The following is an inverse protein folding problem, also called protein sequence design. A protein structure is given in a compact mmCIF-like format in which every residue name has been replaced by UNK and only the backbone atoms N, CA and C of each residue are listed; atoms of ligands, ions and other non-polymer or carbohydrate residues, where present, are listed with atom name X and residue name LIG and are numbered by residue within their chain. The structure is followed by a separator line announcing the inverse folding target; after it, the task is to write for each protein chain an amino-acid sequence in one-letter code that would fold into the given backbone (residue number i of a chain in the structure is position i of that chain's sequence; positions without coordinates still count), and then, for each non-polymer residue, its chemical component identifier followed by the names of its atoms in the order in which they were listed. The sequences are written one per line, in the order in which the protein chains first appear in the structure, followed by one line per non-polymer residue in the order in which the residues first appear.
data_IF_115756616147
#
_entry.id   IF_115756616147
#
_cell.length_a   1.000
_cell.length_b   1.000
_cell.length_c   1.000
_cell.angle_alpha   90.00
_cell.angle_beta   90.00
_cell.angle_gamma   90.00
#
_symmetry.space_group_name_H-M   'P 1'
#
loop_
_entity.id
_entity.type
_entity.pdbx_description
1 polymer ?
#
# COMPACT_ATOMS: atom_id res chain seq x y z
N UNK A 1 -1.72 -34.28 -41.13
CA UNK A 1 -1.97 -33.38 -39.86
C UNK A 1 -0.88 -32.56 -38.92
N UNK A 2 -0.50 -31.34 -39.79
CA UNK A 2 0.31 -30.69 -38.63
C UNK A 2 -0.42 -30.42 -37.61
N UNK A 3 0.48 -30.86 -36.31
CA UNK A 3 -0.23 -30.62 -35.12
C UNK A 3 0.15 -28.88 -34.87
N UNK A 4 -1.06 -28.27 -35.07
CA UNK A 4 -1.02 -27.20 -34.12
C UNK A 4 -0.36 -26.86 -32.84
N UNK A 5 0.73 -26.16 -33.08
CA UNK A 5 1.53 -25.83 -31.75
C UNK A 5 0.67 -24.55 -30.87
N UNK A 6 -0.48 -25.33 -30.12
CA UNK A 6 -0.99 -24.27 -29.49
C UNK A 6 0.23 -23.49 -28.48
N UNK A 7 -0.14 -21.85 -28.50
CA UNK A 7 1.48 -21.17 -28.40
C UNK A 7 1.31 -21.30 -26.69
N UNK A 8 3.00 -22.22 -26.26
CA UNK A 8 3.21 -22.48 -24.97
C UNK A 8 2.97 -20.73 -24.47
N UNK A 9 2.87 -19.79 -24.64
CA UNK A 9 2.83 -18.50 -23.61
C UNK A 9 1.31 -18.87 -23.24
N UNK A 10 -0.07 -18.99 -23.51
CA UNK A 10 -1.19 -19.03 -23.19
C UNK A 10 -0.71 -20.16 -22.31
N UNK A 11 -0.34 -21.11 -21.99
CA UNK A 11 0.01 -21.97 -20.59
C UNK A 11 0.82 -21.82 -19.87
N UNK A 12 1.64 -20.60 -20.34
CA UNK A 12 2.80 -19.87 -19.31
C UNK A 12 1.93 -18.84 -18.51
N UNK A 13 0.82 -18.21 -19.30
CA UNK A 13 0.40 -17.28 -18.87
C UNK A 13 -0.98 -17.37 -17.94
N UNK A 14 -1.11 -18.83 -17.90
CA UNK A 14 -1.78 -19.68 -17.10
C UNK A 14 -1.39 -20.12 -15.94
N UNK A 15 0.50 -19.43 -15.58
CA UNK A 15 1.20 -19.82 -14.73
C UNK A 15 -0.07 -18.89 -13.34
N UNK A 16 -0.52 -19.95 -12.43
CA UNK A 16 -1.69 -19.71 -11.23
C UNK A 16 -1.27 -18.61 -10.45
N UNK A 17 0.15 -18.40 -10.14
CA UNK A 17 0.89 -18.09 -9.45
C UNK A 17 0.82 -16.29 -9.85
N UNK A 18 0.75 -16.00 -11.04
CA UNK A 18 0.87 -14.87 -11.60
C UNK A 18 -0.82 -13.94 -11.57
N UNK A 19 -1.50 -15.13 -12.52
CA UNK A 19 -2.76 -14.96 -11.94
C UNK A 19 -3.40 -14.48 -10.89
N UNK A 20 -2.85 -15.56 -9.79
CA UNK A 20 -3.48 -14.90 -8.10
C UNK A 20 -2.86 -13.59 -7.95
N UNK A 21 -1.30 -13.28 -8.01
CA UNK A 21 -0.98 -11.84 -8.29
C UNK A 21 -1.87 -10.68 -8.13
N UNK A 22 -2.42 -11.11 -9.83
CA UNK A 22 -3.47 -9.77 -10.20
C UNK A 22 -4.07 -9.61 -9.10
N UNK A 23 -4.56 -10.54 -9.43
CA UNK A 23 -6.59 -11.00 -8.52
C UNK A 23 -5.87 -10.47 -7.25
N UNK A 24 -4.81 -10.81 -6.19
CA UNK A 24 -4.70 -10.23 -5.07
C UNK A 24 -4.65 -9.02 -5.16
N UNK A 25 -3.78 -8.24 -5.99
CA UNK A 25 -3.06 -6.53 -6.01
C UNK A 25 -4.76 -6.09 -6.56
N UNK A 26 -5.63 -6.55 -7.34
CA UNK A 26 -6.86 -6.28 -7.86
C UNK A 26 -7.67 -5.85 -6.27
N UNK A 27 -7.65 -6.79 -5.37
CA UNK A 27 -8.57 -7.25 -4.26
C UNK A 27 -7.91 -6.14 -3.75
N UNK A 28 -6.78 -5.94 -3.35
CA UNK A 28 -5.86 -5.35 -2.02
C UNK A 28 -6.75 -3.42 -2.64
N UNK A 29 -6.24 -3.23 -3.72
CA UNK A 29 -6.49 -2.24 -3.89
C UNK A 29 -7.89 -1.29 -4.08
N UNK A 30 -9.03 -2.50 -4.45
CA UNK A 30 -10.43 -2.59 -4.54
C UNK A 30 -10.77 -2.29 -2.45
N UNK A 31 -10.40 -3.38 -2.26
CA UNK A 31 -10.73 -2.88 -0.82
C UNK A 31 -10.09 -1.97 0.10
N UNK A 32 -8.79 -1.48 -0.12
CA UNK A 32 -7.67 -0.51 0.48
C UNK A 32 -8.46 0.82 0.29
N UNK A 33 -9.30 1.35 -1.29
CA UNK A 33 -10.10 2.02 -1.44
C UNK A 33 -11.41 2.58 -0.94
N UNK A 34 -12.15 1.29 -0.61
CA UNK A 34 -13.58 0.73 -0.28
C UNK A 34 -13.08 1.34 1.28
N UNK A 35 -12.17 0.86 2.14
CA UNK A 35 -11.44 1.25 3.29
C UNK A 35 -11.43 2.61 3.66
N UNK A 36 -10.54 3.57 3.06
CA UNK A 36 -10.19 4.59 3.05
C UNK A 36 -11.78 5.28 2.65
N UNK A 37 -12.99 5.33 1.86
CA UNK A 37 -13.80 5.63 2.35
C UNK A 37 -14.78 5.44 3.36
N UNK A 38 -14.48 4.78 4.29
CA UNK A 38 -15.05 4.12 4.96
C UNK A 38 -14.10 4.80 6.24
N UNK A 39 -12.97 5.16 6.58
CA UNK A 39 -12.61 6.31 7.23
C UNK A 39 -13.29 7.79 7.02
N UNK A 40 -13.40 8.04 5.84
CA UNK A 40 -13.76 9.28 5.41
C UNK A 40 -15.19 9.54 5.67
N UNK A 41 -15.81 8.61 6.09
CA UNK A 41 -17.54 8.12 6.43
C UNK A 41 -16.64 8.93 8.38
N UNK A 42 -16.33 7.83 8.48
CA UNK A 42 -16.49 8.21 10.92
C UNK A 42 -15.98 9.49 10.87
N UNK A 43 -14.42 10.16 10.19
CA UNK A 43 -13.83 11.12 10.14
C UNK A 43 -15.06 12.56 9.98
N UNK A 44 -15.92 12.74 8.86
CA UNK A 44 -16.98 13.43 8.27
C UNK A 44 -18.30 13.27 10.09
N UNK A 45 -18.45 12.43 10.16
CA UNK A 45 -19.27 12.02 11.38
C UNK A 45 -19.23 12.60 12.77
N UNK A 46 -17.47 12.66 13.18
CA UNK A 46 -17.12 13.06 14.00
C UNK A 46 -17.13 14.24 14.45
N UNK A 47 -17.13 15.40 13.02
CA UNK A 47 -16.85 16.80 13.08
C UNK A 47 -18.28 17.34 13.05
N UNK A 48 -19.32 16.87 13.27
CA UNK A 48 -20.72 17.46 13.41
C UNK A 48 -21.10 17.94 14.87
N UNK A 49 -21.74 19.17 14.75
CA UNK A 49 -21.31 19.79 16.15
C UNK A 49 -22.28 19.46 17.55
N UNK A 50 -22.97 18.32 16.86
CA UNK A 50 -23.90 17.06 18.08
C UNK A 50 -23.33 16.38 18.80
N UNK A 51 -22.06 15.97 18.14
CA UNK A 51 -21.24 14.87 19.31
C UNK A 51 -19.77 15.90 19.51
N UNK A 52 -19.29 17.19 19.53
CA UNK A 52 -18.66 17.65 19.91
C UNK A 52 -18.29 17.82 21.73
N UNK A 53 -19.42 17.12 22.32
CA UNK A 53 -19.60 17.07 23.88
C UNK A 53 -18.69 15.66 24.32
N UNK A 54 -18.74 14.74 23.41
CA UNK A 54 -17.35 13.66 23.27
C UNK A 54 -15.90 14.21 22.77
N UNK A 55 -15.41 15.06 22.54
CA UNK A 55 -14.05 14.94 22.38
C UNK A 55 -13.03 15.24 23.18
N UNK A 56 -13.43 14.93 24.61
CA UNK A 56 -12.27 14.97 25.61
C UNK A 56 -11.63 13.53 25.58
N UNK A 57 -12.02 12.78 24.65
CA UNK A 57 -12.51 11.28 25.24
C UNK A 57 -11.50 10.24 23.90
N UNK A 58 -10.83 10.92 22.87
CA UNK A 58 -9.84 10.49 22.11
C UNK A 58 -8.82 9.42 22.49
N UNK A 59 -8.59 8.52 21.88
CA UNK A 59 -7.66 7.26 22.47
C UNK A 59 -5.87 7.97 21.74
N UNK A 60 -5.05 7.66 22.37
CA UNK A 60 -3.87 8.06 22.10
C UNK A 60 -3.35 7.16 20.24
N UNK A 61 -4.21 6.23 20.30
CA UNK A 61 -3.89 5.28 19.00
C UNK A 61 -4.82 6.17 17.95
N UNK A 62 -5.99 6.52 18.54
CA UNK A 62 -6.96 7.58 16.89
C UNK A 62 -5.84 8.92 17.32
N UNK A 63 -5.34 9.57 18.03
CA UNK A 63 -4.73 11.05 17.44
C UNK A 63 -3.50 10.33 16.93
N UNK A 64 -2.86 8.96 17.01
CA UNK A 64 -1.70 8.89 16.11
C UNK A 64 -2.38 8.53 14.79
N UNK A 65 -3.79 8.58 14.65
CA UNK A 65 -4.25 7.93 13.10
C UNK A 65 -5.31 9.06 12.31
N UNK A 66 -5.31 10.18 13.29
CA UNK A 66 -6.06 10.94 12.97
C UNK A 66 -5.99 11.83 11.64
N UNK A 67 -3.82 11.94 11.71
CA UNK A 67 -3.65 12.66 10.73
C UNK A 67 -3.99 11.78 9.21
N UNK A 68 -4.27 11.93 8.82
CA UNK A 68 -4.39 11.41 7.14
C UNK A 68 -2.96 12.57 6.32
N UNK A 69 -1.84 11.32 6.21
CA UNK A 69 -1.22 11.67 5.69
C UNK A 69 -1.20 12.41 3.81
N UNK A 70 -1.49 13.50 3.89
CA UNK A 70 -1.65 14.07 2.63
C UNK A 70 -0.30 14.09 2.01
N UNK A 71 -0.33 14.08 0.52
CA UNK A 71 1.30 14.35 -0.06
C UNK A 71 0.91 15.46 -0.87
N UNK A 72 1.67 16.58 -0.59
CA UNK A 72 2.22 17.45 -0.83
C UNK A 72 2.41 17.92 -2.54
N UNK A 73 2.83 18.98 -3.09
CA UNK A 73 3.41 18.65 -4.21
C UNK A 73 4.92 18.62 -4.29
N UNK A 74 5.39 19.30 -3.30
CA UNK A 74 6.69 19.26 -2.97
C UNK A 74 7.26 17.46 -2.80
N UNK A 75 6.36 16.98 -1.43
CA UNK A 75 6.85 16.18 -1.05
C UNK A 75 6.54 14.64 -2.69
N UNK A 76 5.57 15.20 -3.56
CA UNK A 76 5.49 13.94 -4.77
C UNK A 76 6.58 13.86 -5.64
N UNK A 77 7.64 15.48 -5.55
CA UNK A 77 8.59 14.96 -6.08
C UNK A 77 9.93 14.65 -5.30
N UNK A 78 9.71 14.82 -4.60
CA UNK A 78 10.55 14.56 -3.56
C UNK A 78 10.71 13.18 -3.09
N UNK A 79 9.76 12.25 -2.97
CA UNK A 79 9.62 10.91 -3.07
C UNK A 79 10.94 10.00 -3.63
N UNK A 80 10.45 10.58 -5.04
CA UNK A 80 11.55 9.82 -6.02
C UNK A 80 12.82 9.93 -5.67
N UNK A 81 13.33 11.20 -5.13
CA UNK A 81 14.51 11.54 -4.99
C UNK A 81 15.00 11.08 -3.49
N UNK A 82 14.16 10.74 -2.57
CA UNK A 82 14.58 10.31 -1.43
C UNK A 82 14.43 9.28 -1.77
N UNK A 83 13.96 8.39 -2.30
CA UNK A 83 14.00 6.87 -2.79
C UNK A 83 15.62 6.36 -2.98
N UNK A 84 15.19 7.46 -4.21
CA UNK A 84 16.90 7.18 -5.02
C UNK A 84 18.12 7.23 -3.89
N UNK A 85 17.90 8.61 -2.87
CA UNK A 85 18.84 8.35 -2.24
C UNK A 85 18.89 7.90 -0.77
N UNK A 86 18.04 7.05 -0.61
CA UNK A 86 17.91 6.10 0.52
C UNK A 86 18.09 4.67 -0.22
N UNK A 87 18.26 4.34 -1.41
CA UNK A 87 18.40 3.38 -2.57
C UNK A 87 20.18 2.75 -2.82
N UNK A 88 21.11 4.24 -2.52
CA UNK A 88 22.15 4.34 -3.08
C UNK A 88 22.87 4.07 -1.24
N UNK A 89 22.26 4.52 -0.34
CA UNK A 89 23.09 4.94 0.98
C UNK A 89 22.80 3.45 1.60
N UNK A 90 21.53 2.74 0.99
CA UNK A 90 21.13 1.02 1.00
C UNK A 90 22.62 -0.04 0.07
N UNK A 91 22.49 0.48 -0.65
CA UNK A 91 23.95 0.27 -1.61
C UNK A 91 25.09 0.08 -1.36
N UNK A 92 25.39 1.32 -0.52
CA UNK A 92 26.74 1.43 0.04
C UNK A 92 27.33 0.85 1.71
N UNK A 93 26.03 0.54 2.16
CA UNK A 93 25.84 0.72 3.79
C UNK A 93 24.98 -0.48 4.29
N UNK A 94 24.57 -1.63 3.37
CA UNK A 94 23.75 -2.47 3.38
C UNK A 94 24.00 -2.86 4.88
N UNK A 95 25.18 -3.50 5.24
CA UNK A 95 25.40 -4.35 6.37
C UNK A 95 25.41 -3.82 7.33
N UNK A 96 25.21 -2.48 7.41
CA UNK A 96 25.00 -1.65 9.01
C UNK A 96 23.30 -1.41 9.09
N UNK A 97 23.33 -0.69 7.66
CA UNK A 97 21.81 -0.58 7.88
C UNK A 97 20.48 -1.46 7.93
N UNK A 98 20.66 -2.48 7.37
CA UNK A 98 19.67 -3.41 7.56
C UNK A 98 19.04 -4.04 8.79
N UNK A 99 19.71 -3.72 10.24
CA UNK A 99 19.08 -3.98 11.00
C UNK A 99 17.92 -2.66 11.70
N UNK A 100 18.36 -1.69 10.86
CA UNK A 100 17.69 -0.34 10.99
C UNK A 100 16.41 -0.18 10.14
N UNK A 101 16.37 -0.63 9.22
CA UNK A 101 15.67 -0.90 7.71
C UNK A 101 14.05 -2.45 8.48
N UNK A 102 15.38 -3.25 8.89
CA UNK A 102 14.25 -4.17 9.30
C UNK A 102 13.20 -3.97 10.38
N UNK A 103 13.78 -3.11 11.43
CA UNK A 103 13.07 -2.85 13.00
C UNK A 103 12.45 -1.82 12.32
N UNK A 104 12.44 -0.59 11.13
CA UNK A 104 11.64 0.02 11.22
C UNK A 104 10.25 -0.24 9.88
N UNK A 105 10.86 -1.52 9.38
CA UNK A 105 9.97 -2.53 8.18
C UNK A 105 9.08 -3.13 9.54
N UNK A 106 9.54 -3.84 10.62
CA UNK A 106 8.55 -4.63 11.72
C UNK A 106 7.59 -3.83 12.42
N UNK A 107 8.07 -2.87 12.67
CA UNK A 107 7.50 -1.54 13.33
C UNK A 107 6.20 -1.00 12.53
N UNK A 108 6.29 -0.80 11.38
CA UNK A 108 5.25 -0.64 10.41
C UNK A 108 4.71 -1.51 9.82
N UNK A 109 5.12 -2.34 9.89
CA UNK A 109 4.19 -3.80 9.74
C UNK A 109 2.97 -3.94 11.36
N UNK A 110 3.58 -3.56 12.12
CA UNK A 110 2.45 -3.89 12.93
C UNK A 110 1.60 -2.83 13.09
N UNK A 111 1.56 -1.90 13.56
CA UNK A 111 0.71 -0.55 13.05
C UNK A 111 -0.17 -0.85 11.89
N UNK A 112 0.25 -1.00 10.38
CA UNK A 112 -0.16 -1.38 9.39
C UNK A 112 -1.36 -2.16 9.93
N UNK A 113 -0.41 -3.61 10.38
CA UNK A 113 -1.86 -5.16 11.27
C UNK A 113 -2.89 -4.89 11.85
N UNK A 114 -2.01 -4.02 13.05
CA UNK A 114 -3.48 -3.75 14.21
C UNK A 114 -4.26 -2.88 13.16
N UNK A 115 -4.29 -1.66 12.48
CA UNK A 115 -5.54 -1.23 11.79
C UNK A 115 -6.08 -2.22 11.10
N UNK A 116 -5.17 -2.45 10.13
CA UNK A 116 -6.41 -4.40 9.54
C UNK A 116 -6.96 -4.70 10.76
N UNK A 117 -6.90 -5.32 11.17
CA UNK A 117 -7.48 -6.52 12.24
C UNK A 117 -8.37 -5.23 13.23
N UNK A 118 -8.18 -3.72 13.45
CA UNK A 118 -9.44 -3.35 14.08
C UNK A 118 -11.17 -3.00 13.77
N UNK A 119 -11.33 -3.50 12.54
CA UNK A 119 -12.82 -4.38 12.49
C UNK A 119 -13.19 -5.06 12.76
N UNK A 120 -12.49 -6.50 12.74
CA UNK A 120 -12.10 -7.53 13.00
C UNK A 120 -12.18 -7.81 14.38
N UNK A 121 -11.49 -6.82 15.17
CA UNK A 121 -11.46 -7.26 16.68
C UNK A 121 -12.74 -6.47 17.48
N UNK A 122 -13.57 -5.22 16.36
CA UNK A 122 -14.24 -4.48 16.74
C UNK A 122 -15.64 -6.00 17.04
N UNK A 123 -15.51 -6.34 15.73
CA UNK A 123 -16.65 -7.51 15.52
C UNK A 123 -16.35 -8.15 16.66
N UNK A 124 -15.14 -9.03 16.58
CA UNK A 124 -15.53 -9.86 18.32
C UNK A 124 -15.46 -9.77 19.69
N UNK A 125 -15.53 -8.08 19.77
CA UNK A 125 -15.82 -7.56 21.35
C UNK A 125 -17.34 -7.36 21.00
N UNK A 126 -18.27 -7.08 20.04
CA UNK A 126 -19.51 -6.71 20.62
C UNK A 126 -20.14 -7.62 21.05
N UNK A 127 -20.04 -8.79 20.93
CA UNK A 127 -20.88 -9.93 21.59
C UNK A 127 -20.64 -9.84 23.02
N UNK A 128 -19.33 -9.35 23.66
CA UNK A 128 -18.47 -9.53 24.64
C UNK A 128 -18.67 -8.59 25.96
N UNK A 129 -18.93 -7.44 25.07
CA UNK A 129 -18.88 -6.11 25.61
C UNK A 129 -19.70 -5.35 25.33
N UNK A 130 -21.32 -5.34 25.10
CA UNK A 130 -22.49 -5.35 24.86
C UNK A 130 -23.41 -3.98 25.90
N UNK A 131 -22.36 -3.70 26.84
CA UNK A 131 -22.91 -2.58 27.69
C UNK A 131 -21.80 -1.27 28.31
N UNK A 132 -21.67 -0.40 27.45
CA UNK A 132 -20.79 0.81 27.98
C UNK A 132 -19.56 0.99 27.81
N UNK A 133 -19.15 1.52 27.01
CA UNK A 133 -17.96 2.79 27.44
C UNK A 133 -16.66 3.01 27.99
N UNK A 134 -16.56 1.25 28.78
CA UNK A 134 -15.18 0.93 29.63
C UNK A 134 -14.25 0.84 28.76
N UNK A 135 -13.41 2.58 28.94
CA UNK A 135 -12.27 2.72 28.41
C UNK A 135 -10.80 2.50 29.68
N UNK A 136 -10.28 1.35 29.04
CA UNK A 136 -9.25 0.62 30.46
C UNK A 136 -8.13 1.63 30.36
N UNK A 137 -7.31 2.28 31.56
CA UNK A 137 -6.79 3.11 31.62
C UNK A 137 -5.03 2.72 31.72
N UNK A 138 -4.38 2.68 31.22
CA UNK A 138 -3.14 2.39 31.06
C UNK A 138 -2.43 3.76 30.90
N UNK A 139 -1.86 3.24 32.67
CA UNK A 139 -1.73 5.25 33.28
C UNK A 139 -0.17 5.74 32.95
N UNK A 140 0.58 4.92 31.73
CA UNK A 140 1.46 5.77 30.53
C UNK A 140 1.35 6.30 29.22
N UNK A 141 0.38 5.52 28.78
CA UNK A 141 -0.14 5.33 27.26
C UNK A 141 -1.50 5.88 26.90
N UNK A 142 -2.30 6.53 28.39
CA UNK A 142 -3.44 7.01 27.88
C UNK A 142 -5.06 6.15 28.49
N UNK A 143 -6.29 6.22 27.35
CA UNK A 143 -7.55 5.77 27.28
C UNK A 143 -7.52 4.88 26.59
N UNK A 144 -7.52 3.51 26.52
CA UNK A 144 -7.48 3.00 24.83
C UNK A 144 -9.12 2.12 24.94
N UNK A 145 -9.22 1.43 23.79
CA UNK A 145 -10.54 0.86 23.57
C UNK A 145 -9.92 -0.58 23.35
N UNK A 146 -10.54 -1.52 24.13
CA UNK A 146 -10.23 -3.03 24.22
C UNK A 146 -10.35 -3.19 23.73
N UNK A 147 -10.64 -3.64 22.13
CA UNK A 147 -10.88 -3.75 20.22
C UNK A 147 -9.28 -2.95 20.08
N UNK A 148 -8.83 -1.97 20.49
CA UNK A 148 -7.55 -1.56 19.49
C UNK A 148 -6.19 -2.38 20.54
N UNK A 149 -6.21 -1.98 21.90
CA UNK A 149 -5.01 -3.14 22.81
C UNK A 149 -4.99 -4.38 22.15
N UNK A 150 -6.73 -5.10 21.71
CA UNK A 150 -6.35 -6.76 21.22
C UNK A 150 -6.06 -6.75 20.30
N UNK A 151 -6.18 -5.50 19.17
CA UNK A 151 -5.59 -5.41 17.91
C UNK A 151 -4.10 -4.92 17.68
N UNK A 152 -3.56 -4.75 18.85
CA UNK A 152 -2.04 -4.14 18.95
C UNK A 152 -1.16 -5.37 19.51
N UNK A 153 -1.93 -6.51 20.41
CA UNK A 153 -1.75 -7.41 21.05
C UNK A 153 -1.55 -8.55 19.73
N UNK A 154 -2.35 -8.43 19.23
CA UNK A 154 -2.69 -9.44 17.65
C UNK A 154 -1.71 -9.28 16.95
N UNK A 155 -1.64 -8.18 16.34
CA UNK A 155 -0.44 -7.80 15.29
C UNK A 155 0.99 -8.57 16.07
N UNK A 156 1.33 -7.29 17.20
CA UNK A 156 2.45 -7.96 17.52
C UNK A 156 2.89 -9.33 17.86
N UNK A 157 2.14 -9.78 18.26
CA UNK A 157 2.44 -11.31 18.32
C UNK A 157 2.32 -12.21 17.23
N UNK A 158 1.71 -11.69 15.96
CA UNK A 158 1.50 -12.05 14.94
C UNK A 158 3.74 -11.75 13.86
N UNK A 159 3.68 -10.85 14.09
CA UNK A 159 4.99 -10.07 13.60
C UNK A 159 6.10 -10.93 14.32
N UNK A 160 6.33 -11.25 15.46
CA UNK A 160 7.10 -11.99 16.78
C UNK A 160 7.28 -13.39 15.78
N UNK A 161 6.19 -13.79 15.59
CA UNK A 161 5.85 -15.08 14.97
C UNK A 161 6.55 -15.18 13.45
N UNK A 162 6.64 -13.73 12.81
CA UNK A 162 7.03 -14.15 11.68
C UNK A 162 8.90 -13.81 11.08
N UNK A 163 8.84 -12.90 12.70
CA UNK A 163 10.47 -13.04 13.08
C UNK A 163 11.18 -14.03 13.37
N UNK A 164 10.65 -14.80 14.01
CA UNK A 164 11.07 -15.95 14.69
C UNK A 164 10.79 -17.34 13.43
N UNK A 165 9.54 -17.40 12.72
CA UNK A 165 9.61 -18.42 12.02
C UNK A 165 10.14 -18.47 9.87
N UNK A 166 10.25 -16.84 9.84
CA UNK A 166 10.30 -16.25 8.61
C UNK A 166 8.87 -16.76 7.68
N UNK A 167 8.11 -17.34 7.83
CA UNK A 167 7.49 -17.89 6.85
C UNK A 167 6.72 -17.35 6.03
N UNK A 168 6.81 -17.63 4.46
CA UNK A 168 6.02 -17.03 3.55
C UNK A 168 4.52 -16.74 3.66
N UNK A 169 3.91 -16.99 4.22
CA UNK A 169 2.31 -17.07 3.91
C UNK A 169 2.26 -15.74 5.51
N UNK A 170 3.01 -15.75 6.29
CA UNK A 170 3.22 -14.99 7.06
C UNK A 170 3.43 -13.66 6.51
N UNK A 171 4.63 -13.21 6.12
CA UNK A 171 5.33 -12.06 5.25
C UNK A 171 4.28 -11.54 4.09
N UNK A 172 3.51 -12.32 2.84
CA UNK A 172 2.75 -11.86 2.36
C UNK A 172 1.23 -11.37 2.98
N UNK A 173 1.04 -12.14 4.34
CA UNK A 173 0.10 -11.24 5.18
C UNK A 173 0.47 -9.68 5.30
N UNK A 174 1.39 -9.88 6.35
CA UNK A 174 1.96 -8.38 6.54
C UNK A 174 2.05 -7.17 5.42
N UNK A 175 3.05 -8.07 4.19
CA UNK A 175 2.71 -7.47 3.41
C UNK A 175 1.50 -6.43 2.48
N UNK A 176 0.91 -7.45 2.79
CA UNK A 176 -0.66 -6.90 2.01
C UNK A 176 -1.53 -6.21 3.22
N UNK A 177 -1.41 -6.18 4.54
CA UNK A 177 -1.55 -5.57 5.27
C UNK A 177 -0.96 -4.41 5.60
N UNK A 178 0.54 -4.05 5.28
CA UNK A 178 0.77 -2.56 4.68
C UNK A 178 0.45 -1.98 3.70
N UNK A 179 -0.27 -2.55 2.49
CA UNK A 179 -0.70 -1.81 1.14
C UNK A 179 -1.87 -1.52 1.69
N UNK A 180 -2.42 -2.20 2.07
CA UNK A 180 -4.36 -2.03 2.40
C UNK A 180 -4.00 -0.66 3.42
N UNK A 181 -3.14 -0.56 4.16
CA UNK A 181 -2.76 0.86 5.49
C UNK A 181 -2.36 1.63 4.40
N UNK A 182 -1.44 1.92 3.58
CA UNK A 182 -0.49 2.55 2.83
C UNK A 182 -1.80 3.44 1.83
N UNK A 183 -2.78 2.25 1.02
CA UNK A 183 -3.66 3.44 0.02
C UNK A 183 -5.27 3.35 0.83
N UNK A 184 -5.00 3.28 2.46
CA UNK A 184 -6.05 4.11 3.42
C UNK A 184 -6.10 4.73 3.80
N UNK A 185 -4.83 5.63 4.10
CA UNK A 185 -3.88 6.64 4.90
C UNK A 185 -3.31 7.81 3.88
N UNK A 186 -3.10 7.47 2.94
CA UNK A 186 -2.24 8.35 2.32
C UNK A 186 -3.33 9.08 1.54
N UNK A 187 -3.35 10.32 1.37
CA UNK A 187 -4.33 11.09 0.55
C UNK A 187 -3.13 11.85 -0.81
N UNK A 188 -3.77 11.67 -1.85
CA UNK A 188 -3.74 12.44 -2.73
C UNK A 188 -4.48 13.82 -2.78
N UNK A 189 -4.12 15.07 -2.95
CA UNK A 189 -5.01 16.07 -2.58
C UNK A 189 -5.58 16.16 -4.07
N UNK A 190 -5.05 16.18 -5.40
CA UNK A 190 -4.94 16.34 -6.51
C UNK A 190 -4.84 15.66 -7.65
N UNK A 191 -5.63 15.58 -9.08
CA UNK A 191 -4.83 14.54 -9.77
C UNK A 191 -3.48 15.06 -10.31
N UNK A 192 -2.92 16.56 -10.36
CA UNK A 192 -1.90 17.18 -10.59
C UNK A 192 -0.98 16.37 -9.78
N UNK A 193 -0.85 16.39 -8.57
CA UNK A 193 0.01 15.87 -7.47
C UNK A 193 0.26 13.85 -7.29
N UNK A 194 -0.97 13.34 -8.38
CA UNK A 194 -1.04 12.14 -8.50
C UNK A 194 -0.29 11.96 -10.22
N UNK A 195 -0.04 13.35 -10.68
CA UNK A 195 0.17 12.79 -11.70
C UNK A 195 1.61 12.89 -11.55
N UNK A 196 1.94 14.20 -10.79
CA UNK A 196 3.25 14.51 -10.79
C UNK A 196 4.45 12.97 -9.96
N UNK A 197 3.65 12.68 -8.83
CA UNK A 197 3.89 11.49 -8.22
C UNK A 197 4.24 10.25 -8.90
N UNK A 198 3.09 9.71 -9.66
CA UNK A 198 3.66 8.44 -10.92
C UNK A 198 4.91 8.73 -12.20
N UNK A 199 4.78 10.03 -12.51
CA UNK A 199 5.63 10.24 -13.45
C UNK A 199 6.99 10.59 -12.67
N UNK A 200 6.93 10.92 -11.73
CA UNK A 200 8.56 11.00 -10.86
C UNK A 200 9.12 9.54 -10.56
N UNK A 201 7.58 8.46 -10.20
CA UNK A 201 8.03 7.22 -9.76
C UNK A 201 8.89 6.49 -11.25
N UNK A 202 7.67 6.71 -12.42
CA UNK A 202 7.83 6.31 -13.68
C UNK A 202 9.68 6.10 -13.87
N UNK A 203 10.52 7.93 -13.01
CA UNK A 203 11.17 7.84 -13.82
C UNK A 203 12.39 7.60 -13.28
N UNK A 204 11.82 7.42 -11.62
CA UNK A 204 12.95 6.36 -10.75
C UNK A 204 13.07 5.32 -10.93
N UNK A 205 12.09 4.67 -11.62
CA UNK A 205 12.23 2.98 -11.62
C UNK A 205 13.00 2.47 -13.44
N UNK A 206 12.48 3.60 -14.47
CA UNK A 206 13.65 3.34 -15.61
C UNK A 206 14.99 4.17 -15.26
N UNK A 207 15.35 4.58 -14.97
CA UNK A 207 16.99 5.24 -14.14
C UNK A 207 17.91 3.99 -13.83
N UNK A 208 16.67 3.35 -12.46
CA UNK A 208 17.46 2.70 -11.59
C UNK A 208 17.53 1.14 -12.11
N UNK A 209 16.19 1.07 -12.97
CA UNK A 209 16.63 -0.58 -13.99
C UNK A 209 17.57 -0.81 -14.95
N UNK A 210 17.64 0.74 -16.11
CA UNK A 210 18.06 0.58 -16.96
C UNK A 210 19.55 1.29 -16.90
N UNK A 211 19.53 2.22 -16.24
CA UNK A 211 20.79 3.54 -16.48
C UNK A 211 21.97 2.86 -14.87
N UNK A 212 21.29 2.58 -14.13
CA UNK A 212 22.17 1.94 -12.99
C UNK A 212 23.10 1.09 -13.25
N UNK A 213 23.06 -0.18 -14.33
CA UNK A 213 23.99 -0.38 -14.87
C UNK A 213 25.36 0.06 -15.46
N UNK A 214 24.89 1.25 -15.96
CA UNK A 214 26.00 1.41 -17.06
C UNK A 214 26.78 2.38 -16.25
N UNK A 215 26.11 2.81 -14.78
CA UNK A 215 27.33 4.05 -13.79
C UNK A 215 27.75 2.65 -13.13
N UNK A 216 27.24 2.40 -12.51
CA UNK A 216 27.55 1.08 -11.37
C UNK A 216 28.18 0.14 -11.63
N UNK A 217 28.15 -0.25 -12.86
CA UNK A 217 28.48 -1.46 -13.27
C UNK A 217 27.61 -2.76 -13.16
N UNK A 218 26.75 -2.66 -12.25
CA UNK A 218 26.04 -3.14 -11.27
C UNK A 218 24.26 -2.65 -11.53
N UNK A 219 23.10 -3.68 -11.61
CA UNK A 219 22.07 -2.89 -11.09
C UNK A 219 21.63 -3.41 -9.71
N UNK A 220 21.52 -1.64 -9.38
CA UNK A 220 21.92 -1.27 -8.24
C UNK A 220 19.94 -1.82 -7.07
N UNK A 221 19.10 -1.59 -7.88
CA UNK A 221 17.91 -1.67 -7.73
C UNK A 221 17.66 -3.55 -7.52
N UNK A 222 18.17 -3.97 -8.20
CA UNK A 222 18.34 -5.33 -8.77
C UNK A 222 19.02 -6.69 -7.06
N UNK A 223 20.40 -5.85 -6.77
CA UNK A 223 21.02 -5.67 -6.02
C UNK A 223 20.57 -5.67 -5.06
N UNK A 224 20.14 -4.24 -4.17
CA UNK A 224 19.21 -4.33 -3.12
C UNK A 224 18.14 -5.24 -2.78
N UNK A 225 17.60 -5.37 -4.18
CA UNK A 225 15.93 -5.70 -3.86
C UNK A 225 16.38 -7.44 -3.59
N UNK A 226 17.47 -8.10 -3.96
CA UNK A 226 18.09 -9.31 -3.83
C UNK A 226 18.39 -9.77 -2.43
N UNK A 227 18.77 -8.98 -1.91
CA UNK A 227 19.73 -8.98 -0.82
C UNK A 227 18.66 -9.21 0.65
N UNK A 228 18.70 -9.86 1.27
CA UNK A 228 17.85 -10.86 2.31
C UNK A 228 18.24 -10.13 3.34
N UNK A 229 17.67 -8.93 4.50
CA UNK A 229 18.28 -8.96 5.49
C UNK A 229 18.07 -10.25 6.66
N UNK A 230 19.61 -9.91 7.47
CA UNK A 230 19.75 -10.87 8.84
C UNK A 230 18.58 -10.59 9.74
N UNK A 231 18.25 -11.46 9.97
CA UNK A 231 17.19 -11.63 11.06
C UNK A 231 17.64 -10.99 12.53
N UNK A 232 16.92 -9.78 12.84
CA UNK A 232 17.34 -9.09 14.01
C UNK A 232 17.32 -9.89 15.36
N UNK A 233 16.41 -11.00 15.11
CA UNK A 233 17.06 -11.96 16.70
C UNK A 233 17.94 -12.77 16.78
N UNK A 234 18.57 -13.07 15.44
CA UNK A 234 19.18 -13.76 15.31
C UNK A 234 21.10 -12.99 15.79
N UNK A 235 20.80 -12.04 15.13
CA UNK A 235 21.78 -10.88 15.25
C UNK A 235 21.87 -10.65 17.08
N UNK A 236 20.79 -10.61 17.35
CA UNK A 236 20.98 -10.50 18.86
C UNK A 236 21.08 -11.66 20.02
N UNK A 237 20.63 -12.73 19.36
CA UNK A 237 20.80 -14.27 20.50
C UNK A 237 22.54 -14.29 19.91
N UNK A 238 22.84 -14.12 18.77
CA UNK A 238 24.66 -14.19 18.36
C UNK A 238 25.66 -13.01 19.71
N UNK A 239 25.05 -11.78 19.90
CA UNK A 239 25.55 -11.19 20.53
C UNK A 239 25.57 -10.92 21.83
N UNK A 240 24.45 -12.21 22.27
CA UNK A 240 23.53 -12.54 23.79
C UNK A 240 24.32 -13.71 24.28
N UNK A 241 25.16 -14.70 23.34
CA UNK A 241 25.74 -16.07 23.35
C UNK A 241 24.59 -17.11 24.19
N UNK A 242 23.44 -16.79 23.95
CA UNK A 242 22.36 -17.65 23.92
C UNK A 242 22.10 -18.99 23.45
N UNK A 243 22.43 -19.67 24.09
CA UNK A 243 22.05 -21.20 23.16
C UNK A 243 20.70 -21.01 22.35
N UNK A 244 21.07 -21.53 21.14
CA UNK A 244 19.84 -21.45 19.58
C UNK A 244 18.70 -21.77 20.30
N UNK A 245 17.70 -21.34 20.50
CA UNK A 245 16.71 -21.51 20.52
C UNK A 245 16.03 -21.57 19.29
N UNK A 246 15.67 -23.12 19.28
CA UNK A 246 15.61 -23.64 17.63
C UNK A 246 15.12 -23.39 16.44
N UNK A 247 15.17 -24.05 15.51
CA UNK A 247 14.61 -23.45 13.92
C UNK A 247 14.15 -21.43 13.93
N UNK A 248 15.22 -20.74 14.10
CA UNK A 248 15.40 -19.44 13.66
C UNK A 248 15.90 -19.14 12.27
N UNK A 249 15.31 -18.69 11.10
CA UNK A 249 15.63 -18.45 9.81
C UNK A 249 16.85 -17.49 10.16
N UNK A 250 18.07 -17.76 9.32
CA UNK A 250 18.99 -16.49 9.77
C UNK A 250 19.08 -15.13 9.01
N UNK A 251 17.90 -15.60 7.95
CA UNK A 251 17.33 -14.38 6.69
C UNK A 251 16.34 -14.11 6.66
N UNK A 252 15.64 -13.19 6.78
CA UNK A 252 14.79 -12.64 6.54
C UNK A 252 14.16 -11.62 5.65
N UNK A 253 13.30 -11.85 4.63
CA UNK A 253 13.00 -10.97 3.32
C UNK A 253 11.93 -10.05 4.46
N UNK A 254 12.01 -8.85 3.84
CA UNK A 254 11.17 -7.50 4.48
C UNK A 254 9.98 -7.83 3.95
N UNK A 255 8.76 -7.71 4.22
CA UNK A 255 7.46 -7.31 3.70
C UNK A 255 7.15 -6.57 2.53
N UNK A 256 8.30 -5.62 2.08
CA UNK A 256 8.29 -4.67 0.88
C UNK A 256 7.85 -5.73 -0.26
N UNK A 257 7.68 -7.00 -0.78
CA UNK A 257 7.15 -7.54 -1.60
C UNK A 257 6.50 -9.12 -1.66
N UNK A 258 5.80 -9.00 -2.37
CA UNK A 258 4.38 -10.16 -2.19
C UNK A 258 5.14 -11.42 -3.22
N UNK A 259 5.25 -12.83 -2.52
CA UNK A 259 6.05 -13.99 -3.21
C UNK A 259 5.27 -15.22 -3.16
N UNK A 260 4.29 -15.51 -4.14
CA UNK A 260 3.72 -16.03 -4.09
C UNK A 260 4.59 -17.71 -5.02
N UNK A 261 4.36 -18.71 -4.11
CA UNK A 261 4.99 -19.88 -4.73
C UNK A 261 3.87 -20.72 -6.27
N UNK A 262 4.75 -20.81 -7.46
CA UNK A 262 4.29 -21.35 -8.21
C UNK A 262 3.62 -22.91 -7.73
N UNK A 263 1.98 -23.24 -8.26
CA UNK A 263 2.03 -24.41 -8.02
C UNK A 263 2.19 -25.22 -8.73
N UNK A 264 2.80 -25.30 -9.89
CA UNK A 264 3.74 -25.93 -10.40
C UNK A 264 5.27 -26.18 -10.73
N UNK A 265 5.97 -25.24 -10.29
CA UNK A 265 7.20 -25.88 -9.76
C UNK A 265 7.39 -24.60 -8.42
N UNK A 266 7.94 -25.81 -7.53
CA UNK A 266 8.08 -25.16 -6.11
C UNK A 266 9.45 -24.14 -6.39
N UNK A 267 10.29 -23.95 -6.94
CA UNK A 267 11.41 -23.06 -7.17
C UNK A 267 11.11 -21.93 -7.47
N UNK A 268 9.77 -21.56 -8.60
CA UNK A 268 9.90 -20.34 -9.37
C UNK A 268 8.60 -20.02 -8.15
N UNK A 269 9.06 -18.29 -7.84
CA UNK A 269 8.19 -17.34 -7.44
C UNK A 269 7.56 -16.39 -7.88
N UNK A 270 6.38 -16.33 -8.18
CA UNK A 270 5.93 -14.75 -8.33
C UNK A 270 6.13 -13.44 -7.72
N UNK A 271 7.26 -12.39 -8.14
CA UNK A 271 7.48 -11.35 -6.79
C UNK A 271 6.36 -10.56 -7.49
N UNK A 272 5.99 -9.58 -7.05
CA UNK A 272 5.15 -8.57 -7.01
C UNK A 272 5.52 -7.42 -5.74
N UNK A 273 6.45 -5.98 -6.59
CA UNK A 273 6.48 -4.98 -5.63
C UNK A 273 5.66 -4.02 -5.08
N UNK A 274 5.66 -4.15 -3.89
CA UNK A 274 4.23 -3.69 -3.21
C UNK A 274 3.71 -2.17 -3.40
N UNK A 275 4.83 -1.16 -3.97
CA UNK A 275 5.15 0.07 -4.74
C UNK A 275 4.33 0.30 -5.56
N UNK A 276 3.95 -0.81 -6.90
CA UNK A 276 3.63 -1.28 -7.53
C UNK A 276 2.15 -1.37 -7.50
N UNK A 277 1.62 -1.49 -6.74
CA UNK A 277 0.27 -2.08 -6.36
C UNK A 277 -0.22 -0.29 -5.41
N UNK A 278 0.88 -0.36 -4.61
CA UNK A 278 0.08 1.12 -3.98
C UNK A 278 0.00 2.11 -4.64
N UNK A 279 1.13 2.73 -5.33
CA UNK A 279 1.67 3.78 -6.49
C UNK A 279 0.17 3.88 -7.38
N UNK A 280 -0.82 3.19 -7.78
CA UNK A 280 -1.38 2.60 -8.63
C UNK A 280 -2.71 2.92 -8.16
N UNK A 281 -2.48 2.35 -6.67
CA UNK A 281 -3.45 2.68 -5.59
C UNK A 281 -4.15 3.49 -4.88
N UNK A 282 -3.19 4.67 -4.84
CA UNK A 282 -3.32 5.64 -4.20
C UNK A 282 -4.18 6.42 -5.48
N UNK A 283 -3.79 6.33 -6.68
CA UNK A 283 -4.80 7.39 -7.79
C UNK A 283 -6.03 6.56 -8.08
N UNK A 284 -5.99 5.41 -7.73
CA UNK A 284 -7.50 4.56 -7.95
C UNK A 284 -8.44 5.04 -6.41
N UNK A 285 -7.78 5.40 -5.84
CA UNK A 285 -8.25 5.56 -4.27
C UNK A 285 -8.78 7.09 -4.50
N UNK A 286 -7.92 8.11 -5.22
CA UNK A 286 -8.78 9.16 -5.21
C UNK A 286 -9.57 9.48 -6.64
N UNK A 287 -9.73 8.59 -7.24
CA UNK A 287 -10.59 8.59 -8.69
C UNK A 287 -12.56 8.22 -7.97
N UNK A 288 -12.35 6.99 -7.06
CA UNK A 288 -13.20 6.56 -6.51
C UNK A 288 -14.33 7.64 -5.30
N UNK A 289 -13.57 8.43 -4.68
CA UNK A 289 -13.61 9.21 -4.11
C UNK A 289 -14.14 10.46 -4.57
N UNK A 290 -13.32 11.24 -6.20
CA UNK A 290 -13.75 11.57 -7.07
C UNK A 290 -15.33 11.52 -7.36
N UNK A 291 -15.50 10.41 -7.93
CA UNK A 291 -16.49 9.21 -8.24
C UNK A 291 -17.94 9.36 -7.12
N UNK A 292 -17.47 9.12 -5.86
CA UNK A 292 -18.72 9.70 -4.71
C UNK A 292 -19.06 10.90 -4.70
N UNK A 293 -17.77 11.45 -4.67
CA UNK A 293 -18.40 13.31 -4.41
C UNK A 293 -19.25 13.82 -5.99
N UNK A 294 -18.89 13.40 -6.91
CA UNK A 294 -19.74 13.76 -8.35
C UNK A 294 -21.18 12.76 -7.95
N UNK A 295 -21.21 11.72 -7.74
CA UNK A 295 -22.40 11.13 -7.34
C UNK A 295 -23.40 11.74 -6.68
N UNK A 296 -22.48 12.28 -5.69
CA UNK A 296 -23.29 13.22 -4.23
C UNK A 296 -23.63 14.04 -4.86
N UNK A 297 -23.50 15.05 -5.40
CA UNK A 297 -23.71 16.22 -6.33
C UNK A 297 -24.64 16.15 -7.37
N UNK A 298 -24.41 15.41 -7.67
CA UNK A 298 -25.74 14.67 -8.97
C UNK A 298 -27.17 14.06 -8.31
N UNK A 299 -27.18 13.28 -7.08
CA UNK A 299 -28.22 13.02 -6.70
C UNK A 299 -28.74 14.55 -6.11
N UNK A 300 -28.35 15.16 -5.09
CA UNK A 300 -28.94 16.61 -4.69
C UNK A 300 -28.90 17.31 -5.88
N UNK A 301 -28.89 17.25 -7.40
CA UNK A 301 -29.10 18.31 -8.61
C UNK A 301 -29.93 17.14 -9.15
N UNK A 302 -30.62 16.17 -8.87
CA UNK A 302 -31.77 14.87 -9.08
C UNK A 302 -31.60 14.62 -10.87
N UNK A 303 -30.45 14.67 -11.01
CA UNK A 303 -29.61 14.25 -12.63
C UNK A 303 -29.52 12.81 -12.32
N UNK A 304 -29.91 11.68 -13.11
CA UNK A 304 -29.88 10.60 -13.61
C UNK A 304 -28.43 9.87 -14.54
N UNK A 305 -27.38 10.10 -13.61
CA UNK A 305 -26.06 9.72 -14.39
C UNK A 305 -25.75 8.37 -14.21
N UNK A 306 -26.16 7.29 -14.69
CA UNK A 306 -26.12 5.99 -15.42
C UNK A 306 -25.03 5.95 -16.16
N UNK A 307 -23.36 6.44 -16.02
CA UNK A 307 -22.55 6.52 -16.70
C UNK A 307 -21.07 5.65 -16.07
N UNK A 308 -20.44 4.55 -16.94
CA UNK A 308 -18.93 4.48 -16.47
C UNK A 308 -18.26 5.24 -15.58
N UNK A 309 -17.95 4.92 -14.07
CA UNK A 309 -17.68 5.62 -13.38
C UNK A 309 -15.98 5.40 -13.85
N UNK A 310 -15.28 6.28 -13.51
CA UNK A 310 -13.61 6.73 -13.62
C UNK A 310 -12.73 5.69 -12.95
N UNK A 311 -13.50 5.13 -11.78
CA UNK A 311 -12.95 4.31 -11.03
C UNK A 311 -13.15 2.76 -11.90
N UNK A 312 -14.13 2.13 -12.42
CA UNK A 312 -13.74 1.50 -13.45
C UNK A 312 -13.11 1.02 -14.21
N UNK A 313 -13.10 2.23 -14.90
CA UNK A 313 -12.22 2.78 -16.38
C UNK A 313 -10.67 2.96 -15.66
N UNK A 314 -10.38 3.13 -15.00
CA UNK A 314 -8.91 3.05 -14.30
C UNK A 314 -8.68 1.80 -13.56
N UNK A 315 -9.26 0.73 -12.97
CA UNK A 315 -9.00 -0.45 -12.78
C UNK A 315 -9.15 -1.39 -13.43
N UNK A 316 -9.53 -1.51 -14.38
CA UNK A 316 -9.35 -2.06 -15.97
C UNK A 316 -8.14 -1.60 -16.42
N UNK A 317 -7.36 -0.19 -16.50
CA UNK A 317 -6.56 0.04 -17.08
C UNK A 317 -5.28 -0.70 -16.40
N UNK A 318 -5.71 -0.36 -14.92
CA UNK A 318 -4.34 -1.11 -14.14
C UNK A 318 -4.42 -2.72 -14.28
N UNK A 319 -5.40 -3.51 -14.66
CA UNK A 319 -5.25 -5.26 -15.09
C UNK A 319 -4.55 -4.98 -16.64
N UNK A 320 -4.96 -4.27 -17.14
CA UNK A 320 -3.96 -4.43 -18.99
C UNK A 320 -3.06 -4.33 -18.56
N UNK A 321 -2.01 -3.02 -17.93
CA UNK A 321 -0.90 -2.56 -17.53
C UNK A 321 -0.25 -3.68 -16.69
N UNK A 322 -0.94 -4.17 -15.60
CA UNK A 322 -0.16 -5.24 -15.17
C UNK A 322 -0.18 -6.43 -15.83
N UNK A 323 -1.15 -7.42 -16.53
CA UNK A 323 -0.91 -7.72 -18.02
C UNK A 323 -0.07 -7.64 -18.78
N UNK A 324 0.12 -6.52 -19.34
CA UNK A 324 1.28 -6.00 -20.47
C UNK A 324 2.39 -5.97 -19.28
N UNK A 325 3.37 -5.53 -17.90
CA UNK A 325 4.02 -5.92 -18.10
C UNK A 325 4.46 -7.31 -17.39
N UNK A 326 3.44 -8.52 -17.55
CA UNK A 326 3.91 -9.66 -17.18
C UNK A 326 4.16 -10.51 -18.59
N UNK A 327 3.40 -9.95 -19.23
CA UNK A 327 3.82 -10.20 -20.91
C UNK A 327 5.09 -10.02 -21.52
N UNK A 328 5.53 -8.66 -21.21
CA UNK A 328 6.85 -8.03 -21.32
C UNK A 328 8.08 -8.68 -20.38
N UNK A 329 7.98 -8.91 -19.20
CA UNK A 329 8.69 -9.68 -18.86
C UNK A 329 8.95 -10.84 -19.10
N UNK A 330 8.30 -11.55 -19.53
CA UNK A 330 8.69 -13.00 -20.19
C UNK A 330 9.42 -12.90 -21.73
N UNK A 331 8.96 -12.22 -22.45
CA UNK A 331 9.23 -11.59 -23.82
C UNK A 331 11.10 -11.36 -24.20
N UNK A 332 11.00 -10.40 -22.97
CA UNK A 332 12.38 -10.03 -23.19
C UNK A 332 13.17 -10.74 -22.15
N UNK A 333 12.51 -11.95 -21.34
CA UNK A 333 13.85 -12.69 -19.92
C UNK A 333 14.03 -11.90 -19.47
N UNK A 334 13.94 -10.77 -18.45
CA UNK A 334 14.45 -9.42 -18.03
C UNK A 334 13.57 -9.08 -17.20
N UNK A 335 14.23 -8.38 -16.15
CA UNK A 335 13.19 -7.65 -14.84
C UNK A 335 13.00 -6.52 -15.42
N UNK A 336 12.09 -6.13 -15.36
CA UNK A 336 11.27 -5.04 -16.48
C UNK A 336 10.67 -4.09 -15.31
N UNK A 337 10.35 -2.89 -15.64
CA UNK A 337 10.37 -1.89 -14.28
C UNK A 337 8.70 -1.73 -14.81
N UNK A 338 7.92 -2.34 -13.86
CA UNK A 338 6.42 -2.34 -13.80
C UNK A 338 5.60 -1.29 -13.92
N UNK A 339 6.52 -0.05 -13.29
CA UNK A 339 5.55 1.37 -13.53
C UNK A 339 5.36 1.55 -14.86
N UNK A 340 6.31 1.26 -15.53
CA UNK A 340 6.60 1.43 -17.03
C UNK A 340 5.29 1.29 -17.80
N UNK A 341 4.08 0.40 -17.59
CA UNK A 341 3.53 -0.06 -18.11
C UNK A 341 2.17 0.64 -17.12
N UNK A 342 2.32 0.22 -15.57
CA UNK A 342 1.23 0.72 -15.10
C UNK A 342 0.71 1.85 -15.08
N UNK A 343 1.48 3.03 -14.90
CA UNK A 343 1.05 4.34 -15.30
C UNK A 343 0.53 4.82 -16.40
N UNK A 344 0.96 4.52 -18.19
CA UNK A 344 0.25 5.07 -19.22
C UNK A 344 -1.00 4.61 -19.09
N UNK A 345 -1.09 2.79 -18.73
CA UNK A 345 -2.48 2.28 -18.70
C UNK A 345 -3.28 2.49 -17.51
N UNK A 346 -3.30 3.40 -16.19
CA UNK A 346 -3.79 3.76 -15.52
C UNK A 346 -4.56 5.45 -15.75
N UNK A 347 -3.34 5.88 -15.81
CA UNK A 347 -2.89 7.89 -15.88
C UNK A 347 -3.27 7.88 -17.30
N UNK A 348 -3.61 7.86 -18.66
CA UNK A 348 -4.05 8.00 -19.66
C UNK A 348 -5.56 7.94 -19.66
N UNK A 349 -6.14 6.69 -19.20
CA UNK A 349 -7.68 6.24 -19.65
C UNK A 349 -8.53 7.17 -18.54
N UNK A 350 -8.24 7.65 -17.45
CA UNK A 350 -8.67 8.84 -16.74
C UNK A 350 -8.63 10.07 -17.35
N UNK A 351 -7.09 10.73 -17.92
CA UNK A 351 -7.15 12.08 -18.39
C UNK A 351 -7.76 12.36 -19.70
N UNK A 352 -7.74 11.29 -20.83
CA UNK A 352 -8.69 11.04 -21.67
C UNK A 352 -10.27 11.06 -21.00
N UNK A 353 -10.44 10.56 -19.91
CA UNK A 353 -12.40 10.48 -19.88
C UNK A 353 -12.51 11.86 -18.95
N UNK A 354 -11.59 12.20 -18.36
CA UNK A 354 -11.56 13.19 -17.26
C UNK A 354 -11.74 14.75 -18.57
N UNK A 355 -10.84 14.55 -19.57
CA UNK A 355 -11.04 15.44 -21.12
C UNK A 355 -12.33 15.39 -21.53
N UNK A 356 -12.68 14.26 -22.13
CA UNK A 356 -13.92 14.10 -22.62
C UNK A 356 -15.26 14.27 -22.05
N UNK A 357 -15.37 14.76 -20.98
CA UNK A 357 -16.25 14.85 -19.65
C UNK A 357 -16.27 16.01 -19.36
N UNK A 358 -15.10 16.98 -19.44
CA UNK A 358 -14.60 18.35 -19.10
C UNK A 358 -14.66 18.62 -17.85
N UNK A 359 -14.06 17.57 -17.27
CA UNK A 359 -14.20 17.70 -15.34
C UNK A 359 -12.84 17.86 -15.03
N UNK A 360 -11.33 17.91 -16.27
CA UNK A 360 -10.16 17.63 -15.95
C UNK A 360 -9.63 18.77 -15.43
N UNK A 361 -9.91 20.16 -15.56
CA UNK A 361 -9.54 21.24 -14.97
C UNK A 361 -10.08 21.14 -13.92
N UNK A 362 -11.11 20.96 -12.95
CA UNK A 362 -11.70 20.47 -11.64
C UNK A 362 -10.83 19.37 -10.93
N UNK A 363 -10.63 18.33 -11.46
CA UNK A 363 -10.07 17.38 -11.02
C UNK A 363 -8.07 17.69 -10.79
N UNK A 364 -7.84 18.58 -11.69
CA UNK A 364 -6.62 18.74 -11.97
C UNK A 364 -5.84 19.72 -10.80
N UNK A 365 -6.99 20.81 -10.68
CA UNK A 365 -6.50 22.08 -9.59
C UNK A 365 -7.07 22.25 -7.99
N UNK A 366 -8.32 21.50 -8.12
CA UNK A 366 -9.06 21.24 -7.15
C UNK A 366 -8.24 20.89 -6.07
N UNK A 367 -7.78 20.85 -4.57
CA UNK A 367 -7.46 19.99 -3.19
C UNK A 367 -8.95 19.54 -3.74
N UNK A 368 -9.08 17.83 -3.57
CA UNK A 368 -10.29 17.22 -2.92
C UNK A 368 -9.79 17.58 -1.33
N UNK A 369 -10.44 18.55 -0.80
CA UNK A 369 -10.35 18.84 0.90
C UNK A 369 -11.75 18.37 0.78
N UNK A 370 -12.10 16.97 1.55
CA UNK A 370 -13.44 16.77 1.74
C UNK A 370 -13.50 17.60 3.01
N UNK A 371 -15.11 18.51 1.91
CA UNK A 371 -15.57 19.70 3.30
C UNK A 371 -15.67 19.27 4.16
N UNK A 372 -14.71 19.01 5.42
CA UNK A 372 -14.74 19.25 6.63
C UNK A 372 -13.39 19.67 7.33
N UNK A 373 -12.53 19.72 6.23
CA UNK A 373 -10.77 20.58 6.65
C UNK A 373 -11.33 22.21 6.62
N UNK A 374 -12.84 22.43 6.65
CA UNK A 374 -12.53 24.13 7.04
C UNK A 374 -12.35 24.30 8.87
N UNK A 375 -10.96 24.22 9.12
CA UNK A 375 -10.64 24.79 9.73
C UNK A 375 -9.12 25.27 9.98
N UNK A 376 -8.51 26.47 10.84
CA UNK A 376 -7.41 27.11 10.80
C UNK A 376 -6.78 27.54 9.79
N UNK A 377 -7.26 28.42 8.77
CA UNK A 377 -6.37 29.17 8.36
C UNK A 377 -7.35 30.84 8.03
N UNK A 378 -7.81 31.63 9.37
CA UNK A 378 -8.15 32.89 9.92
C UNK A 378 -8.32 32.71 11.66
N UNK A 379 -6.99 33.50 11.34
CA UNK A 379 -6.91 34.21 13.09
C UNK A 379 -5.80 33.79 13.30
N UNK A 380 -4.39 34.62 13.01
CA UNK A 380 -4.07 35.41 14.46
C UNK A 380 -3.41 36.45 13.48
#
# INVERSE_FOLDING_TARGET
MEEEEEPQWIYMFADTSRVLTIVISILLIVYGSFRALGLDKTYNNSEDPEDEQSNQNDTPFSRLMDGFQTINTAQAVFLPVGASFSLLVMFFFFDTLQFFFALCTAVLAMVAFSFVLLPVCQFLTKPCFTNNNQKFYIGFCGRFTPAEVMSLVCSGVLVMVWIVTGHWVLMDALAMGLCVSMIAYIRLPSLKVSTLLLIGLLIYDVFWVFFSSYIFKANVMVQVATQQAANPVSIMANKLKMNPVGNISPQISLPGKLVFPSMQDRSRFSMLGLGDIVMPGLLLCFVMRYDKYKKQAAVAADTEQARVTYFHCSLIGYIVGLVTATVASEVYKAAQPALLYLVPFTLLPILVMAYLKGDLRKMWQEPFVVAGAKFKLLEV
#
